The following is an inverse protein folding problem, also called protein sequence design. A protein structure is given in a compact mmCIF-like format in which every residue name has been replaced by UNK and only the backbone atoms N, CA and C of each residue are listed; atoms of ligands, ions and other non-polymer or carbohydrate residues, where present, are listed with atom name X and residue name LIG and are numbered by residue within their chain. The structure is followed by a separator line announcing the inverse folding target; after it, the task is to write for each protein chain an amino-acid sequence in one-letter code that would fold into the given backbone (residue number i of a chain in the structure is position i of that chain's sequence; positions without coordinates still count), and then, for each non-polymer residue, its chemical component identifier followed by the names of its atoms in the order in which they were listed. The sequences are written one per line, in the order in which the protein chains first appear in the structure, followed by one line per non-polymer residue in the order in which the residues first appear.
data_IF_458672174659
#
_entry.id   IF_458672174659
#
_cell.length_a   1.000
_cell.length_b   1.000
_cell.length_c   1.000
_cell.angle_alpha   90.00
_cell.angle_beta   90.00
_cell.angle_gamma   90.00
#
_symmetry.space_group_name_H-M   'P 1'
#
loop_
_entity.id
_entity.type
_entity.pdbx_description
1 polymer ?
#
# COMPACT_ATOMS: atom_id res chain seq x y z
N UNK A 1 -3.37 18.44 -0.22
CA UNK A 1 -3.10 16.70 0.37
C UNK A 1 -3.05 15.67 -0.51
N UNK A 2 -1.71 15.25 -0.28
CA UNK A 2 -1.37 14.16 -2.05
C UNK A 2 -2.83 12.98 -1.39
N UNK A 3 -2.84 12.77 -2.92
CA UNK A 3 -4.04 11.38 -3.36
C UNK A 3 -3.65 9.81 -2.90
N UNK A 4 -4.24 8.68 -2.76
CA UNK A 4 -3.17 7.38 -2.56
C UNK A 4 -3.09 7.39 -3.46
N UNK A 5 -3.43 7.34 -5.32
CA UNK A 5 -2.95 7.13 -6.39
C UNK A 5 -1.43 7.86 -6.43
N UNK A 6 -1.28 8.89 -6.05
CA UNK A 6 -0.03 9.51 -6.53
C UNK A 6 0.99 8.93 -5.87
N UNK A 7 0.68 8.23 -4.05
CA UNK A 7 1.63 7.90 -3.44
C UNK A 7 2.00 6.40 -3.96
N UNK A 8 0.50 5.36 -4.12
CA UNK A 8 1.19 4.33 -4.94
C UNK A 8 1.44 4.37 -6.33
N UNK A 9 1.31 5.25 -7.10
CA UNK A 9 2.09 5.38 -8.54
C UNK A 9 3.58 6.11 -8.53
N UNK A 10 3.87 6.62 -7.14
CA UNK A 10 5.05 6.82 -6.90
C UNK A 10 6.08 5.40 -6.93
N UNK A 11 5.39 4.64 -5.41
CA UNK A 11 6.09 3.86 -4.85
C UNK A 11 6.26 2.62 -5.88
N UNK A 12 5.18 2.45 -7.02
CA UNK A 12 5.01 1.67 -8.09
C UNK A 12 6.27 1.82 -8.59
N UNK A 13 6.24 3.17 -9.08
CA UNK A 13 7.51 3.47 -9.62
C UNK A 13 8.81 3.16 -8.88
N UNK A 14 9.05 2.98 -7.89
CA UNK A 14 10.23 2.78 -7.30
C UNK A 14 10.30 1.29 -7.52
N UNK A 15 10.03 0.73 -6.92
CA UNK A 15 9.79 -0.73 -7.53
C UNK A 15 9.89 -1.65 -8.46
N UNK A 16 9.33 -0.84 -9.35
CA UNK A 16 9.58 -0.88 -10.55
C UNK A 16 11.40 -0.72 -11.16
N UNK A 17 11.80 0.19 -10.94
CA UNK A 17 13.43 0.63 -11.23
C UNK A 17 13.82 -1.08 -10.14
N UNK A 18 14.02 -0.40 -9.48
CA UNK A 18 14.48 -1.88 -8.37
C UNK A 18 14.60 -3.02 -8.76
N UNK A 19 13.41 -3.31 -9.36
CA UNK A 19 13.48 -4.39 -9.96
C UNK A 19 13.84 -4.57 -11.46
N UNK A 20 14.10 -3.84 -12.23
CA UNK A 20 14.96 -3.44 -13.43
C UNK A 20 16.24 -3.27 -12.51
N UNK A 21 17.20 -2.70 -11.57
CA UNK A 21 18.31 -3.19 -11.28
C UNK A 21 18.65 -4.02 -10.81
N UNK A 22 18.03 -4.76 -10.99
CA UNK A 22 18.41 -6.30 -10.37
C UNK A 22 18.41 -6.21 -8.93
N UNK A 23 18.10 -5.49 -8.38
CA UNK A 23 18.32 -5.92 -7.06
C UNK A 23 17.29 -6.05 -6.30
N UNK A 24 17.03 -7.22 -5.76
CA UNK A 24 15.82 -8.16 -5.24
C UNK A 24 15.52 -7.43 -3.69
N UNK A 25 14.37 -5.97 -3.81
CA UNK A 25 14.23 -6.26 -2.50
C UNK A 25 13.17 -6.60 -2.45
N UNK A 26 12.58 -7.35 -1.39
CA UNK A 26 11.43 -7.88 -0.96
C UNK A 26 10.45 -7.68 -0.98
N UNK A 27 9.59 -7.89 -1.51
CA UNK A 27 7.68 -7.55 -1.51
C UNK A 27 7.42 -7.19 -0.28
N UNK A 28 7.52 -7.36 0.86
CA UNK A 28 7.44 -7.21 2.58
C UNK A 28 7.96 -6.13 2.92
N UNK A 29 8.90 -5.58 2.21
CA UNK A 29 9.68 -4.44 2.40
C UNK A 29 8.99 -2.97 1.98
N UNK A 30 8.16 -3.48 0.80
CA UNK A 30 7.34 -2.49 -0.25
C UNK A 30 5.95 -2.38 0.33
N UNK A 31 5.86 -3.16 0.91
CA UNK A 31 4.08 -3.37 1.56
C UNK A 31 4.57 -2.81 2.91
N UNK A 32 5.27 -2.69 3.84
CA UNK A 32 5.62 -2.13 4.55
C UNK A 32 5.80 -1.14 4.82
N UNK A 33 7.26 -0.41 4.03
CA UNK A 33 6.76 1.12 3.54
C UNK A 33 5.67 1.72 3.07
N UNK A 34 4.96 1.12 2.22
CA UNK A 34 3.80 1.78 1.76
C UNK A 34 2.35 1.99 2.49
N UNK A 35 2.30 0.64 4.23
CA UNK A 35 1.47 1.42 4.64
C UNK A 35 2.10 2.24 5.77
N UNK A 36 3.20 2.67 6.33
CA UNK A 36 3.71 3.33 6.80
C UNK A 36 3.79 4.99 5.97
N UNK A 37 3.74 5.01 4.96
CA UNK A 37 3.88 6.46 4.25
C UNK A 37 2.01 6.66 4.14
N UNK A 38 1.13 6.07 4.10
CA UNK A 38 -0.27 6.52 3.85
C UNK A 38 -0.56 7.47 4.55
N UNK A 39 -1.54 8.06 4.85
CA UNK A 39 -2.19 9.36 5.19
C UNK A 39 -3.29 8.56 6.37
N UNK A 40 -3.22 9.05 7.26
CA UNK A 40 -4.13 8.72 8.66
C UNK A 40 -5.17 8.60 8.73
N UNK A 41 -5.77 9.13 7.57
CA UNK A 41 -7.44 8.55 7.19
C UNK A 41 -7.26 7.39 6.59
N UNK A 42 -6.47 6.36 6.21
CA UNK A 42 -6.59 4.97 6.22
C UNK A 42 -5.93 4.08 7.67
N UNK A 43 -5.68 4.86 8.95
CA UNK A 43 -5.17 3.57 9.91
C UNK A 43 -6.20 2.64 9.88
N UNK A 44 -7.15 3.09 10.09
CA UNK A 44 -8.16 1.67 10.06
C UNK A 44 -8.26 0.83 9.24
N UNK A 45 -7.56 0.79 8.49
CA UNK A 45 -7.40 -0.56 7.15
C UNK A 45 -5.70 -0.71 7.55
N UNK A 46 -4.99 0.10 7.65
CA UNK A 46 -3.51 -0.43 7.89
C UNK A 46 -3.72 -0.89 9.11
N UNK A 47 -4.16 -0.69 10.00
CA UNK A 47 -4.25 -1.42 11.62
C UNK A 47 -4.66 -3.36 11.22
N UNK A 48 -6.05 -2.97 10.65
CA UNK A 48 -6.34 -4.28 10.03
C UNK A 48 -5.44 -5.44 9.31
N UNK A 49 -5.16 -4.39 8.61
CA UNK A 49 -3.78 -5.47 6.78
C UNK A 49 -2.67 -6.06 8.53
N UNK A 50 -2.34 -5.03 9.07
CA UNK A 50 -1.06 -5.36 10.55
C UNK A 50 -1.88 -6.21 11.69
N UNK A 51 -2.53 -6.47 11.84
CA UNK A 51 -3.26 -7.67 12.73
C UNK A 51 -3.25 -8.74 12.13
N UNK A 52 -4.34 -8.78 11.36
CA UNK A 52 -5.08 -9.83 10.54
C UNK A 52 -4.69 -10.64 9.38
N UNK A 53 -3.34 -9.27 8.67
CA UNK A 53 -3.03 -9.93 7.39
C UNK A 53 -1.95 -10.29 7.23
N UNK A 54 -1.21 -11.25 6.68
CA UNK A 54 0.31 -11.78 6.32
C UNK A 54 1.03 -10.79 5.61
N UNK A 55 1.30 -9.52 6.42
CA UNK A 55 2.28 -8.56 5.24
C UNK A 55 3.59 -9.42 4.98
N UNK A 56 4.06 -10.44 5.38
CA UNK A 56 5.37 -10.80 4.75
C UNK A 56 5.23 -11.52 3.16
N UNK A 57 3.63 -12.01 3.51
CA UNK A 57 3.42 -13.14 2.15
C UNK A 57 2.09 -11.83 0.94
N UNK A 58 1.63 -10.96 1.81
CA UNK A 58 0.89 -10.53 0.79
C UNK A 58 1.27 -9.32 -0.50
N UNK A 59 0.86 -9.89 -1.39
CA UNK A 59 0.71 -9.18 -2.93
C UNK A 59 0.83 -7.37 -3.02
N UNK A 60 1.85 -6.68 -3.08
CA UNK A 60 1.89 -5.81 -3.50
C UNK A 60 0.53 -4.68 -3.94
N UNK A 61 -0.03 -5.54 -5.02
CA UNK A 61 -1.23 -5.41 -5.83
C UNK A 61 -2.55 -5.48 -5.27
N UNK A 62 -2.66 -6.29 -3.95
CA UNK A 62 -3.74 -6.77 -2.65
C UNK A 62 -3.76 -5.85 -1.76
N UNK A 63 -2.15 -5.64 -1.23
CA UNK A 63 -2.86 -4.07 -0.29
C UNK A 63 -3.10 -2.78 -1.43
N UNK A 64 -2.59 -2.99 -2.11
CA UNK A 64 -3.19 -1.59 -3.39
C UNK A 64 -4.73 -1.79 -3.47
N UNK A 65 -4.90 -2.78 -3.76
CA UNK A 65 -6.70 -2.88 -4.17
C UNK A 65 -7.49 -3.02 -3.21
N UNK A 66 -6.97 -2.90 -2.06
CA UNK A 66 -7.62 -3.08 -0.37
C UNK A 66 -7.93 -1.59 -0.06
N UNK A 67 -6.81 -0.84 -0.33
CA UNK A 67 -6.97 0.18 0.31
C UNK A 67 -7.81 1.05 -0.95
N UNK A 68 -8.27 1.24 -1.69
CA UNK A 68 -8.87 1.50 -2.91
C UNK A 68 -10.45 1.06 -3.04
N UNK A 69 -10.63 0.10 -2.46
CA UNK A 69 -12.10 -0.63 -1.77
C UNK A 69 -12.53 0.34 -0.62
N UNK A 70 -11.38 0.63 0.51
CA UNK A 70 -11.58 1.01 1.76
C UNK A 70 -11.98 2.74 1.58
N UNK A 71 -11.25 3.14 0.28
CA UNK A 71 -11.19 4.82 -0.14
C UNK A 71 -12.56 4.86 -0.84
N UNK A 72 -13.32 4.05 -1.69
CA UNK A 72 -14.35 3.94 -2.41
C UNK A 72 -15.47 4.00 -1.32
N UNK A 73 -15.29 3.17 0.02
CA UNK A 73 -16.50 3.07 1.01
C UNK A 73 -16.69 4.27 2.10
N UNK A 74 -15.11 4.66 2.19
CA UNK A 74 -14.99 5.65 2.99
C UNK A 74 -16.32 7.21 2.36
N UNK A 75 -16.00 7.21 0.53
CA UNK A 75 -16.52 8.58 -0.15
C UNK A 75 -17.95 8.21 0.28
N UNK A 76 -18.46 7.12 0.56
CA UNK A 76 -20.12 6.32 0.42
C UNK A 76 -20.59 6.72 1.94
N UNK A 77 -19.80 6.91 2.80
CA UNK A 77 -20.03 7.27 3.95
C UNK A 77 -20.33 8.76 4.82
N UNK A 78 -19.83 9.92 3.56
CA UNK A 78 -19.97 10.95 3.59
C UNK A 78 -20.95 11.57 2.84
#
# INVERSE_FOLDING_TARGET
MKRLSDFSGKLSRVVTQIRNLKEKIEESIVVAKLLREIPAKFDSITTSLEQFGDIDSMPFEEVVGSLKIYKEKLKTRE
#
